data_IF_275745260519
#
_entry.id   IF_275745260519
#
_cell.length_a   1.000
_cell.length_b   1.000
_cell.length_c   1.000
_cell.angle_alpha   90.00
_cell.angle_beta   90.00
_cell.angle_gamma   90.00
#
_symmetry.space_group_name_H-M   'P 1'
#
loop_
_entity.id
_entity.type
_entity.pdbx_description
1 polymer ?
#
# COMPACT_ATOMS: atom_id res chain seq x y z
N UNK A 1 16.70 0.58 7.14
CA UNK A 1 15.68 1.08 8.34
C UNK A 1 14.43 0.91 8.43
N UNK A 2 13.62 0.62 9.62
CA UNK A 2 12.35 -0.06 9.21
C UNK A 2 11.37 1.87 9.63
N UNK A 3 10.31 2.07 8.93
CA UNK A 3 10.10 3.00 9.03
C UNK A 3 9.58 3.64 10.78
N UNK A 4 9.71 4.88 11.11
CA UNK A 4 8.89 5.11 12.84
C UNK A 4 7.40 4.71 12.74
N UNK A 5 7.34 3.93 13.76
CA UNK A 5 6.21 3.75 14.29
C UNK A 5 5.39 5.01 14.80
N UNK A 6 4.28 4.95 14.67
CA UNK A 6 3.13 5.94 15.39
C UNK A 6 2.92 5.91 17.15
N UNK A 7 2.13 6.97 17.65
CA UNK A 7 1.98 6.53 18.84
C UNK A 7 1.49 5.40 19.34
N UNK A 8 0.41 5.08 18.42
CA UNK A 8 -0.52 3.48 18.53
C UNK A 8 0.39 2.11 18.40
N UNK A 9 1.77 2.32 17.76
CA UNK A 9 2.79 1.39 17.27
C UNK A 9 1.98 0.85 15.97
N UNK A 10 1.68 1.63 15.02
CA UNK A 10 1.32 1.52 13.37
C UNK A 10 2.44 1.77 12.87
N UNK A 11 3.02 1.17 11.82
CA UNK A 11 4.08 2.04 10.96
C UNK A 11 2.91 3.73 9.98
N UNK A 12 3.56 4.97 10.40
CA UNK A 12 3.34 5.54 10.00
C UNK A 12 3.69 5.42 8.26
N UNK A 13 3.17 5.07 7.63
CA UNK A 13 3.10 4.83 6.19
C UNK A 13 2.21 6.51 5.62
N UNK A 14 3.22 7.03 4.77
CA UNK A 14 2.26 7.81 4.35
C UNK A 14 2.62 7.40 2.85
N UNK A 15 1.07 7.55 1.93
CA UNK A 15 1.72 7.13 0.43
C UNK A 15 1.98 8.08 -0.45
N UNK A 16 3.11 7.93 -1.04
CA UNK A 16 3.64 8.79 -1.90
C UNK A 16 2.83 8.94 -3.45
N UNK A 17 2.39 7.54 -3.87
CA UNK A 17 1.74 7.74 -4.88
C UNK A 17 1.25 6.17 -5.18
N UNK A 18 0.95 6.19 -6.53
CA UNK A 18 -0.30 4.84 -7.27
C UNK A 18 1.03 4.54 -8.09
N UNK A 19 1.74 3.50 -8.26
CA UNK A 19 1.92 2.36 -9.10
C UNK A 19 1.61 2.06 -10.28
N UNK A 20 0.64 0.93 -9.81
CA UNK A 20 0.21 0.32 -10.72
C UNK A 20 -1.81 0.21 -10.20
N UNK A 21 -2.80 -0.36 -11.05
CA UNK A 21 -3.65 -1.16 -10.24
C UNK A 21 -4.51 -2.22 -11.03
N UNK A 22 -5.04 -2.86 -10.52
CA UNK A 22 -5.69 -3.96 -11.05
C UNK A 22 -7.20 -4.32 -10.67
N UNK A 23 -7.51 -5.08 -11.36
CA UNK A 23 -9.50 -5.64 -11.16
C UNK A 23 -9.00 -7.05 -10.53
N UNK A 24 -9.54 -7.93 -9.52
CA UNK A 24 -9.40 -8.72 -8.92
C UNK A 24 -11.42 -9.45 -8.72
N UNK A 25 -11.25 -10.39 -9.46
CA UNK A 25 -12.36 -11.15 -8.70
C UNK A 25 -12.36 -11.84 -7.84
N UNK A 26 -13.29 -11.60 -6.60
CA UNK A 26 -13.39 -12.36 -5.48
C UNK A 26 -15.04 -12.27 -5.72
N UNK A 27 -15.33 -13.74 -5.52
CA UNK A 27 -16.26 -14.24 -5.69
C UNK A 27 -17.34 -13.93 -7.06
N UNK A 28 -17.86 -13.28 -6.61
CA UNK A 28 -19.15 -12.29 -7.85
C UNK A 28 -19.10 -11.10 -7.61
N UNK A 29 -17.85 -10.37 -7.46
CA UNK A 29 -17.52 -8.61 -6.96
C UNK A 29 -16.14 -8.66 -8.15
N UNK A 30 -16.18 -7.45 -8.20
CA UNK A 30 -14.92 -7.46 -8.99
C UNK A 30 -14.71 -6.21 -8.24
N UNK A 31 -13.10 -6.36 -7.45
CA UNK A 31 -12.45 -5.15 -6.78
C UNK A 31 -11.70 -4.98 -7.55
N UNK A 32 -11.40 -3.28 -7.16
CA UNK A 32 -9.82 -2.54 -7.97
C UNK A 32 -8.96 -2.48 -6.56
N UNK A 33 -7.81 -2.91 -6.69
CA UNK A 33 -6.74 -2.50 -5.88
C UNK A 33 -6.11 -1.70 -6.34
N UNK A 34 -5.32 -0.73 -5.65
CA UNK A 34 -3.89 -0.12 -6.14
C UNK A 34 -2.66 -0.40 -5.54
N UNK A 35 -1.86 -0.37 -6.41
CA UNK A 35 -0.53 -0.68 -6.24
C UNK A 35 -0.34 0.51 -5.44
N UNK A 36 0.14 0.74 -3.89
CA UNK A 36 0.41 2.13 -3.02
C UNK A 36 1.38 1.97 -2.64
N UNK A 37 2.69 3.04 -3.74
CA UNK A 37 3.92 3.13 -3.00
C UNK A 37 3.90 3.92 -1.72
N UNK A 38 4.50 3.79 -0.81
CA UNK A 38 4.69 4.10 0.49
C UNK A 38 6.39 5.25 0.35
N UNK A 39 5.68 6.06 1.27
CA UNK A 39 6.84 7.54 1.48
C UNK A 39 8.16 6.88 2.34
N UNK A 40 9.52 7.00 2.32
CA UNK A 40 10.32 6.28 2.73
C UNK A 40 11.02 4.90 2.79
N UNK A 41 10.09 4.17 1.81
CA UNK A 41 9.91 2.56 1.55
C UNK A 41 10.39 2.43 0.01
N UNK A 42 10.82 1.51 0.46
CA UNK A 42 11.23 1.03 -1.38
C UNK A 42 10.42 0.33 -2.04
N UNK A 43 9.89 0.52 -3.67
CA UNK A 43 9.73 0.00 -4.54
C UNK A 43 9.04 -1.43 -4.09
N UNK A 44 9.79 -2.46 -3.94
CA UNK A 44 9.29 -3.91 -3.30
C UNK A 44 8.64 -3.52 -2.33
N UNK A 45 8.48 -2.73 -1.18
CA UNK A 45 7.67 -2.86 -0.36
C UNK A 45 6.19 -2.00 -0.45
N UNK A 46 6.05 -1.75 -1.60
CA UNK A 46 4.55 -1.26 -2.22
C UNK A 46 3.34 -2.70 -1.87
N UNK A 47 2.39 -1.98 -1.19
CA UNK A 47 1.33 -2.92 -1.07
C UNK A 47 -0.22 -2.45 -1.86
N UNK A 48 -1.15 -3.63 -2.12
CA UNK A 48 -1.94 -3.49 -2.93
C UNK A 48 -3.23 -3.12 -1.91
N UNK A 49 -3.72 -2.14 -2.15
CA UNK A 49 -4.80 -1.41 -0.98
C UNK A 49 -6.16 -1.53 -2.35
#
# INVERSE_FOLDING_TARGET
>A
ELPPLDDEGRLDLVPEGLLDWRERRLQNKVIREYLVRWKDLPLEDATWE
#
